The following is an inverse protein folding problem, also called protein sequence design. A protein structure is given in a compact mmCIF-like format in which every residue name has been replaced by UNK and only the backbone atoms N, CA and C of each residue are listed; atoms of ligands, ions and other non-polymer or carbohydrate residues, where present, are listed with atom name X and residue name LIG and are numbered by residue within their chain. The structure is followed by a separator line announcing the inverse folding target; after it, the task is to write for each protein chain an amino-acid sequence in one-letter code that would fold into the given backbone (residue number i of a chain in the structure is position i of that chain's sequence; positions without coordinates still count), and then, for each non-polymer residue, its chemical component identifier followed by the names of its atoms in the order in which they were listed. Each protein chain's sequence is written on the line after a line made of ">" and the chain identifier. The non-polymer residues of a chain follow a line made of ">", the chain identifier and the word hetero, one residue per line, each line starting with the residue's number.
data_IF_321248444289
#
_entry.id   IF_321248444289
#
_cell.length_a   1.000
_cell.length_b   1.000
_cell.length_c   1.000
_cell.angle_alpha   90.00
_cell.angle_beta   90.00
_cell.angle_gamma   90.00
#
_symmetry.space_group_name_H-M   'P 1'
#
loop_
_entity.id
_entity.type
_entity.pdbx_description
1 polymer ?
#
# COMPACT_ATOMS: atom_id res chain seq x y z
N UNK A 1 -27.81 -6.80 9.58
CA UNK A 1 -27.64 -7.62 10.42
C UNK A 1 -26.23 -7.33 11.11
N UNK A 2 -25.54 -6.86 11.95
CA UNK A 2 -24.08 -7.61 11.74
C UNK A 2 -24.31 -9.06 12.67
N UNK A 3 -22.92 -9.98 11.96
CA UNK A 3 -23.41 -11.29 12.21
C UNK A 3 -22.30 -11.32 13.65
N UNK A 4 -23.18 -11.77 14.83
CA UNK A 4 -22.42 -11.96 16.16
C UNK A 4 -21.49 -12.85 15.77
N UNK A 5 -20.13 -12.83 16.94
CA UNK A 5 -18.99 -13.67 17.08
C UNK A 5 -19.15 -14.64 17.43
N UNK A 6 -20.46 -15.24 17.97
CA UNK A 6 -20.82 -16.65 17.61
C UNK A 6 -21.09 -17.17 16.24
N UNK A 7 -21.94 -16.45 15.67
CA UNK A 7 -22.44 -16.77 14.28
C UNK A 7 -20.90 -17.01 13.44
N UNK A 8 -20.07 -16.13 13.42
CA UNK A 8 -18.98 -16.17 12.98
C UNK A 8 -17.84 -17.28 12.76
N UNK A 9 -17.86 -17.79 14.23
CA UNK A 9 -16.98 -19.05 14.70
C UNK A 9 -17.63 -19.57 13.95
N UNK A 10 -19.07 -20.02 13.81
CA UNK A 10 -19.78 -21.43 13.29
C UNK A 10 -19.64 -21.18 12.09
N UNK A 11 -19.72 -20.28 11.32
CA UNK A 11 -19.53 -19.74 9.83
C UNK A 11 -18.29 -20.26 9.39
N UNK A 12 -17.07 -19.65 9.70
CA UNK A 12 -15.65 -20.05 9.97
C UNK A 12 -15.30 -21.57 10.26
N UNK A 13 -15.94 -22.51 10.96
CA UNK A 13 -15.72 -23.39 11.26
C UNK A 13 -15.87 -24.50 9.92
N UNK A 14 -17.79 -24.39 9.63
CA UNK A 14 -18.09 -24.66 8.77
C UNK A 14 -17.45 -24.54 7.67
N UNK A 15 -16.89 -23.23 7.05
CA UNK A 15 -16.14 -23.50 5.59
C UNK A 15 -15.39 -24.07 5.73
N UNK A 16 -14.37 -24.33 6.90
CA UNK A 16 -12.95 -25.49 6.84
C UNK A 16 -13.78 -26.55 7.18
N UNK A 17 -15.42 -26.88 7.24
CA UNK A 17 -15.25 -28.40 7.06
C UNK A 17 -15.11 -29.16 8.30
N UNK A 18 -15.05 -28.14 9.54
CA UNK A 18 -14.61 -28.51 11.06
C UNK A 18 -16.03 -29.30 11.86
N UNK A 19 -15.78 -30.42 12.58
CA UNK A 19 -16.90 -30.63 13.89
C UNK A 19 -16.24 -29.84 15.23
N UNK A 20 -17.64 -29.50 15.43
CA UNK A 20 -16.94 -28.82 16.70
C UNK A 20 -16.38 -28.94 17.47
N UNK A 21 -16.07 -30.68 18.06
CA UNK A 21 -15.05 -31.96 18.77
C UNK A 21 -13.67 -31.18 18.04
N UNK A 22 -13.56 -31.35 16.62
CA UNK A 22 -12.35 -31.51 16.29
C UNK A 22 -11.98 -29.13 16.46
N UNK A 23 -12.71 -29.25 16.33
CA UNK A 23 -12.60 -27.47 16.73
C UNK A 23 -11.96 -27.28 18.57
N UNK A 24 -12.95 -27.77 19.18
CA UNK A 24 -12.66 -27.85 20.42
C UNK A 24 -11.13 -28.58 21.22
N UNK A 25 -10.93 -29.33 20.22
CA UNK A 25 -9.63 -30.14 20.14
C UNK A 25 -8.14 -29.56 19.79
N UNK A 26 -8.46 -28.81 18.52
CA UNK A 26 -7.12 -27.32 17.86
C UNK A 26 -7.23 -26.46 19.04
N UNK A 27 -8.46 -25.89 19.80
CA UNK A 27 -8.00 -24.94 20.60
C UNK A 27 -7.73 -25.57 22.41
N UNK A 28 -7.41 -26.62 22.46
CA UNK A 28 -7.36 -27.40 23.69
C UNK A 28 -8.77 -27.18 24.62
N UNK A 29 -10.12 -27.01 24.19
CA UNK A 29 -10.89 -26.24 24.66
C UNK A 29 -12.04 -27.70 24.96
N UNK A 30 -13.07 -27.80 25.34
CA UNK A 30 -14.24 -28.47 25.87
C UNK A 30 -15.63 -28.00 24.34
N UNK A 31 -15.84 -29.17 24.23
CA UNK A 31 -16.99 -29.40 22.93
C UNK A 31 -17.88 -28.16 23.54
N UNK A 32 -19.01 -28.75 24.92
CA UNK A 32 -19.48 -27.69 25.44
C UNK A 32 -18.87 -25.90 25.12
N UNK A 33 -17.51 -25.78 25.42
CA UNK A 33 -17.43 -24.04 25.27
C UNK A 33 -17.53 -23.88 23.99
N UNK A 34 -17.43 -24.62 22.68
CA UNK A 34 -17.31 -24.38 21.45
C UNK A 34 -18.68 -24.34 20.94
N UNK A 35 -19.54 -25.09 21.96
CA UNK A 35 -21.20 -25.40 21.59
C UNK A 35 -21.95 -23.83 22.19
N UNK A 36 -21.31 -23.34 23.37
CA UNK A 36 -21.69 -21.80 24.06
C UNK A 36 -21.43 -20.95 23.07
N UNK A 37 -20.14 -21.04 22.42
CA UNK A 37 -19.88 -19.58 21.56
C UNK A 37 -20.40 -19.70 20.65
N UNK A 38 -20.78 -20.69 19.57
CA UNK A 38 -21.86 -20.56 18.43
C UNK A 38 -23.31 -20.47 18.59
N UNK A 39 -24.06 -20.56 19.52
CA UNK A 39 -25.27 -19.78 20.28
C UNK A 39 -25.01 -18.56 21.10
N UNK A 40 -24.13 -18.12 20.66
CA UNK A 40 -23.97 -16.50 21.59
C UNK A 40 -24.29 -16.98 23.05
N UNK A 41 -24.25 -18.21 24.04
CA UNK A 41 -24.51 -18.63 24.89
C UNK A 41 -23.17 -17.73 26.00
N UNK A 42 -22.25 -17.60 25.59
CA UNK A 42 -20.72 -17.44 26.33
C UNK A 42 -20.13 -16.80 24.92
N UNK A 43 -18.92 -15.77 24.97
CA UNK A 43 -17.60 -15.74 24.58
C UNK A 43 -16.48 -16.27 25.27
N UNK A 44 -15.76 -16.30 23.37
CA UNK A 44 -14.49 -16.91 24.38
C UNK A 44 -13.66 -16.34 24.96
N UNK A 45 -12.70 -17.11 25.99
CA UNK A 45 -11.73 -16.21 26.48
C UNK A 45 -10.83 -15.05 25.97
N UNK A 46 -10.31 -13.81 26.56
CA UNK A 46 -9.26 -13.20 25.51
C UNK A 46 -8.08 -14.25 25.18
N UNK A 47 -7.80 -15.01 26.23
CA UNK A 47 -6.76 -15.77 25.48
C UNK A 47 -6.89 -16.98 24.49
N UNK A 48 -8.02 -17.06 24.10
CA UNK A 48 -8.89 -17.86 22.70
C UNK A 48 -8.82 -17.02 21.58
N UNK A 49 -8.49 -15.86 21.46
CA UNK A 49 -9.34 -14.98 20.20
C UNK A 49 -8.05 -15.15 19.03
N UNK A 50 -6.55 -15.28 20.04
CA UNK A 50 -5.78 -15.75 19.30
C UNK A 50 -5.58 -17.29 18.72
N UNK A 51 -5.90 -18.06 18.85
CA UNK A 51 -6.03 -19.30 18.96
C UNK A 51 -7.61 -19.73 17.74
N UNK A 52 -7.99 -18.64 17.90
CA UNK A 52 -9.57 -19.11 17.11
C UNK A 52 -9.03 -18.47 16.10
N UNK A 53 -8.46 -17.15 15.70
CA UNK A 53 -7.74 -16.65 14.12
C UNK A 53 -7.09 -17.27 13.55
N UNK A 54 -6.02 -18.30 14.19
CA UNK A 54 -4.93 -19.09 13.62
C UNK A 54 -5.83 -20.33 13.17
N UNK A 55 -6.89 -21.14 14.33
CA UNK A 55 -7.32 -22.34 13.95
C UNK A 55 -8.12 -22.40 12.16
N UNK A 56 -9.10 -20.64 12.23
CA UNK A 56 -9.36 -20.55 11.15
C UNK A 56 -8.51 -19.83 9.80
N UNK A 57 -7.48 -19.82 10.26
CA UNK A 57 -6.34 -18.40 9.39
C UNK A 57 -6.51 -17.30 8.92
N UNK A 58 -7.67 -16.67 9.63
CA UNK A 58 -7.75 -15.17 9.90
C UNK A 58 -7.49 -14.10 10.82
N UNK A 59 -8.06 -12.99 10.97
CA UNK A 59 -7.20 -12.36 11.74
C UNK A 59 -8.60 -12.12 12.49
N UNK A 60 -7.89 -11.25 14.00
CA UNK A 60 -8.93 -11.19 14.93
C UNK A 60 -10.32 -10.89 14.73
N UNK A 61 -10.03 -9.42 13.88
CA UNK A 61 -10.77 -8.66 13.34
C UNK A 61 -11.62 -9.14 12.50
N UNK A 62 -11.80 -10.46 12.24
CA UNK A 62 -12.79 -11.27 11.34
C UNK A 62 -13.88 -11.99 12.42
N UNK A 63 -13.25 -12.75 13.13
CA UNK A 63 -13.83 -12.61 15.23
C UNK A 63 -14.87 -11.66 15.45
N UNK A 64 -14.48 -10.67 15.62
CA UNK A 64 -14.99 -9.82 15.85
C UNK A 64 -16.09 -8.77 15.23
N UNK A 65 -16.37 -9.08 14.27
CA UNK A 65 -17.02 -9.04 12.64
C UNK A 65 -16.68 -7.48 11.95
N UNK A 66 -15.74 -7.55 12.23
CA UNK A 66 -15.30 -6.15 11.82
C UNK A 66 -14.52 -6.27 10.57
N UNK A 67 -14.31 -7.30 9.73
CA UNK A 67 -14.17 -7.78 8.31
C UNK A 67 -15.20 -8.70 7.85
N UNK A 68 -16.25 -8.97 7.69
CA UNK A 68 -16.94 -9.79 7.00
C UNK A 68 -16.43 -9.61 5.66
N UNK A 69 -16.65 -10.87 4.74
CA UNK A 69 -16.80 -10.45 2.79
C UNK A 69 -17.55 -9.36 2.44
N UNK A 70 -18.82 -9.23 3.43
CA UNK A 70 -19.70 -7.93 3.10
C UNK A 70 -19.02 -6.28 3.56
N UNK A 71 -18.20 -6.65 4.40
CA UNK A 71 -16.97 -5.47 5.12
C UNK A 71 -15.97 -5.33 3.54
N UNK A 72 -15.44 -6.17 3.01
CA UNK A 72 -14.28 -5.58 1.90
C UNK A 72 -14.99 -5.51 0.89
N UNK A 73 -16.32 -5.47 0.52
CA UNK A 73 -17.37 -4.95 -0.63
C UNK A 73 -17.88 -4.00 -0.48
N UNK A 74 -18.21 -3.65 0.63
CA UNK A 74 -18.50 -2.26 1.09
C UNK A 74 -17.34 -1.24 1.42
N UNK A 75 -15.90 -1.31 1.79
CA UNK A 75 -14.58 -0.76 1.46
C UNK A 75 -14.89 -0.79 0.27
N UNK A 76 -14.94 -1.45 -0.66
CA UNK A 76 -14.75 -1.07 -2.20
C UNK A 76 -15.65 -0.46 -2.90
N UNK A 77 -17.01 -0.71 -2.30
CA UNK A 77 -17.79 0.27 -2.98
C UNK A 77 -17.41 2.14 -2.78
N UNK A 78 -17.28 2.12 -1.02
CA UNK A 78 -17.10 3.47 -0.42
C UNK A 78 -15.74 3.84 -1.68
N UNK A 79 -14.58 3.08 -1.36
CA UNK A 79 -13.27 3.81 -2.30
C UNK A 79 -13.91 3.90 -3.67
N UNK A 80 -14.67 3.56 -4.61
CA UNK A 80 -15.56 3.37 -5.95
C UNK A 80 -16.44 5.02 -5.70
N UNK A 81 -16.79 4.83 -4.60
CA UNK A 81 -18.00 6.29 -4.52
C UNK A 81 -17.19 7.57 -4.56
N UNK A 82 -15.80 7.21 -3.01
CA UNK A 82 -14.66 8.91 -3.13
C UNK A 82 -14.23 8.84 -4.62
N UNK A 83 -13.95 8.19 -5.62
CA UNK A 83 -13.01 8.54 -6.31
C UNK A 83 -14.39 8.98 -7.44
N UNK A 84 -15.49 8.27 -7.56
CA UNK A 84 -16.07 8.91 -8.82
C UNK A 84 -16.49 10.11 -8.48
N UNK A 85 -16.45 11.47 -7.33
CA UNK A 85 -16.49 12.54 -6.83
C UNK A 85 -15.32 13.28 -7.50
N UNK A 86 -14.45 12.80 -8.15
CA UNK A 86 -13.17 13.60 -8.65
C UNK A 86 -13.36 13.88 -10.25
N UNK A 87 -13.93 15.34 -9.94
CA UNK A 87 -13.81 15.86 -11.49
C UNK A 87 -12.37 15.36 -12.53
N UNK A 88 -12.92 15.51 -13.83
CA UNK A 88 -12.28 15.65 -14.76
C UNK A 88 -11.95 17.08 -15.70
N UNK A 89 -11.22 17.57 -15.67
CA UNK A 89 -9.76 17.57 -14.73
C UNK A 89 -10.24 17.18 -13.26
N UNK A 90 -8.76 16.68 -12.95
CA UNK A 90 -9.18 17.00 -10.67
C UNK A 90 -8.96 18.02 -10.32
N UNK A 91 -9.79 18.45 -9.46
CA UNK A 91 -9.82 20.18 -8.83
C UNK A 91 -9.68 19.62 -7.35
N UNK A 92 -9.32 20.59 -6.43
CA UNK A 92 -8.29 20.84 -5.30
C UNK A 92 -9.96 20.50 -4.16
N UNK A 93 -11.38 21.04 -5.01
CA UNK A 93 -12.13 20.48 -4.19
C UNK A 93 -12.78 19.07 -4.24
N UNK A 94 -12.85 18.55 -5.23
CA UNK A 94 -13.20 17.40 -5.81
C UNK A 94 -11.97 16.18 -5.34
N UNK A 95 -10.84 16.37 -5.30
CA UNK A 95 -9.85 15.58 -4.49
C UNK A 95 -10.37 15.90 -2.80
N UNK A 96 -11.02 17.15 -2.12
CA UNK A 96 -10.91 16.88 -0.50
C UNK A 96 -12.27 16.53 -0.77
N UNK A 97 -13.38 16.28 -1.04
CA UNK A 97 -14.51 15.45 -1.25
C UNK A 97 -13.93 14.10 -1.10
N UNK A 98 -13.31 13.63 -2.10
CA UNK A 98 -12.66 12.11 -2.15
C UNK A 98 -11.96 12.00 -0.73
N UNK A 99 -11.49 12.85 -0.53
CA UNK A 99 -10.02 12.59 1.01
C UNK A 99 -11.29 12.83 2.24
N UNK A 100 -11.94 13.23 2.43
CA UNK A 100 -13.21 13.64 3.22
C UNK A 100 -14.40 12.22 3.47
N UNK A 101 -14.41 11.54 2.40
CA UNK A 101 -15.56 10.68 2.19
C UNK A 101 -14.21 9.44 2.52
N UNK A 102 -13.55 8.55 2.23
CA UNK A 102 -12.59 7.78 2.49
C UNK A 102 -12.11 8.19 4.48
N UNK A 103 -11.57 9.44 4.53
CA UNK A 103 -11.52 9.41 6.59
C UNK A 103 -12.97 9.23 6.99
N UNK A 104 -14.26 9.66 6.33
CA UNK A 104 -15.43 9.04 6.83
C UNK A 104 -15.56 6.98 6.91
N UNK A 105 -14.70 6.72 6.02
CA UNK A 105 -14.44 5.39 5.62
C UNK A 105 -13.66 5.05 6.28
N UNK A 106 -12.83 5.42 7.04
CA UNK A 106 -11.99 5.10 8.06
C UNK A 106 -12.38 4.91 9.57
N UNK A 107 -13.06 6.00 9.75
CA UNK A 107 -14.03 6.05 11.44
C UNK A 107 -15.24 4.79 11.81
N UNK A 108 -15.60 4.30 10.69
CA UNK A 108 -15.94 2.77 10.59
C UNK A 108 -14.70 1.64 10.32
N UNK A 109 -13.79 1.34 9.30
CA UNK A 109 -13.05 0.77 9.32
C UNK A 109 -11.21 1.41 9.59
N UNK A 110 -11.13 1.67 11.06
CA UNK A 110 -9.95 2.02 10.94
C UNK A 110 -8.35 1.85 10.61
N UNK A 111 -8.45 0.53 10.58
CA UNK A 111 -6.92 -0.72 10.35
C UNK A 111 -7.35 -0.97 8.66
N UNK A 112 -8.18 -0.29 7.79
CA UNK A 112 -7.89 -1.38 6.97
C UNK A 112 -7.47 -0.52 5.55
N UNK A 113 -5.99 -1.82 5.25
CA UNK A 113 -5.48 -1.42 4.36
C UNK A 113 -5.48 -0.86 3.34
N UNK A 114 -6.56 -1.04 2.47
CA UNK A 114 -7.10 -0.13 1.39
C UNK A 114 -7.38 1.18 1.77
N UNK A 115 -8.32 1.12 2.15
CA UNK A 115 -8.58 2.68 3.07
C UNK A 115 -7.86 3.39 3.43
N UNK A 116 -6.41 2.87 4.43
CA UNK A 116 -5.30 3.57 4.73
C UNK A 116 -4.83 3.95 3.68
N UNK A 117 -4.56 3.57 2.39
CA UNK A 117 -3.62 3.12 1.57
C UNK A 117 -4.06 4.59 0.65
N UNK A 118 -5.51 3.81 0.01
CA UNK A 118 -5.72 5.26 -0.69
C UNK A 118 -6.25 6.95 0.32
N UNK A 119 -6.26 7.26 1.39
CA UNK A 119 -6.22 8.20 2.04
C UNK A 119 -4.92 8.88 1.96
N UNK A 120 -4.27 7.82 2.12
CA UNK A 120 -2.27 8.63 2.04
C UNK A 120 -2.17 9.00 0.84
N UNK A 121 -2.59 8.33 -0.35
CA UNK A 121 -2.42 8.81 -1.65
C UNK A 121 -3.31 10.19 -2.30
N UNK A 122 -4.23 9.91 -1.61
CA UNK A 122 -5.32 11.57 -1.80
C UNK A 122 -4.66 13.06 -1.22
N UNK A 123 -4.70 12.20 0.03
CA UNK A 123 -3.94 13.41 0.85
C UNK A 123 -2.32 13.51 0.80
N UNK A 124 -1.66 13.02 -0.13
CA UNK A 124 -0.56 13.00 -0.81
C UNK A 124 -0.64 14.27 -1.67
N UNK A 125 -1.36 13.99 -2.23
CA UNK A 125 -1.79 14.91 -3.55
C UNK A 125 -1.97 16.40 -3.19
N UNK A 126 -3.48 16.41 -1.87
CA UNK A 126 -3.57 17.72 -1.38
C UNK A 126 -2.17 18.05 -0.06
N UNK A 127 -1.48 17.66 0.37
CA UNK A 127 -0.01 18.33 1.47
C UNK A 127 0.16 18.78 0.20
N UNK A 128 0.78 18.45 -0.78
CA UNK A 128 1.93 19.26 -1.43
C UNK A 128 2.01 20.56 -1.86
N UNK A 129 2.66 20.84 -1.15
CA UNK A 129 3.52 22.73 -0.99
C UNK A 129 2.75 23.51 -1.98
N UNK A 130 2.95 23.12 -3.64
CA UNK A 130 2.98 23.59 -4.55
C UNK A 130 1.25 23.47 -5.06
N UNK A 131 0.64 22.94 -4.34
CA UNK A 131 -1.12 23.11 -4.66
C UNK A 131 -1.54 24.88 -4.25
N UNK A 132 -1.43 25.50 -5.06
CA UNK A 132 -1.56 26.60 -4.67
C UNK A 132 -3.46 27.18 -4.38
N UNK A 133 -3.90 26.29 -4.56
CA UNK A 133 -5.42 26.39 -4.15
C UNK A 133 -5.57 25.96 -2.94
N UNK A 134 -4.67 25.30 -1.72
CA UNK A 134 -4.78 24.87 -0.93
C UNK A 134 -3.79 25.38 0.37
N UNK A 135 -4.53 26.26 1.50
CA UNK A 135 -3.61 27.23 2.21
C UNK A 135 -2.61 26.30 2.71
N UNK A 136 -1.60 26.92 3.03
CA UNK A 136 -0.36 26.17 3.65
C UNK A 136 -1.01 25.79 5.14
N UNK A 137 -1.88 26.00 6.32
CA UNK A 137 -2.45 25.44 7.29
C UNK A 137 -2.99 24.11 7.15
N UNK A 138 -4.23 24.21 5.88
CA UNK A 138 -4.55 22.87 5.73
C UNK A 138 -3.82 22.02 5.36
N UNK A 139 -2.85 22.55 4.24
CA UNK A 139 -1.71 21.21 3.49
C UNK A 139 -0.98 20.69 4.89
N UNK A 140 -0.47 21.69 6.05
CA UNK A 140 -0.09 21.09 6.84
C UNK A 140 -0.81 20.13 7.53
N UNK A 141 -2.03 20.23 7.86
CA UNK A 141 -3.10 19.66 8.93
C UNK A 141 -3.12 18.56 8.09
N UNK A 142 -3.13 18.19 6.96
CA UNK A 142 -3.27 17.10 6.29
C UNK A 142 -2.00 16.23 5.82
N UNK A 143 -0.91 16.90 5.67
CA UNK A 143 0.64 16.15 6.00
C UNK A 143 1.05 15.34 7.04
N UNK A 144 0.72 16.39 8.64
CA UNK A 144 0.85 15.26 9.48
C UNK A 144 -0.09 13.88 9.82
N UNK A 145 -1.74 13.68 9.41
CA UNK A 145 -2.63 13.14 8.97
C UNK A 145 -2.29 12.22 7.89
N UNK A 146 -1.55 11.96 7.17
CA UNK A 146 -0.67 11.56 6.08
C UNK A 146 0.82 11.24 6.65
N UNK A 147 1.26 11.57 7.42
CA UNK A 147 2.43 11.03 8.38
C UNK A 147 2.01 9.61 9.54
N UNK A 148 0.49 9.99 9.93
CA UNK A 148 -0.37 9.06 10.58
C UNK A 148 -0.69 7.96 10.24
N UNK A 149 -1.18 8.31 8.60
CA UNK A 149 -1.62 7.32 8.00
C UNK A 149 -0.28 6.04 7.23
N UNK A 150 0.28 6.86 7.05
CA UNK A 150 1.79 6.19 6.51
C UNK A 150 2.45 5.15 7.76
N UNK A 151 2.30 5.60 8.97
CA UNK A 151 2.80 4.82 9.92
C UNK A 151 2.11 3.51 9.97
N UNK A 152 0.78 3.95 10.47
CA UNK A 152 -0.54 2.77 10.01
C UNK A 152 0.16 1.43 8.97
N UNK A 153 -0.08 2.52 7.71
CA UNK A 153 0.47 1.26 6.29
C UNK A 153 1.41 0.60 6.85
N UNK A 154 2.92 1.07 6.99
CA UNK A 154 4.01 0.25 7.43
C UNK A 154 3.70 -0.60 8.65
N UNK A 155 3.32 -0.42 9.64
CA UNK A 155 3.04 -0.89 11.04
C UNK A 155 1.99 -2.45 10.76
N UNK A 156 0.64 -2.50 9.61
CA UNK A 156 0.03 -3.10 9.44
C UNK A 156 -0.39 -3.62 8.25
N UNK A 157 0.19 -2.92 6.92
CA UNK A 157 0.44 -3.49 6.00
C UNK A 157 0.81 -4.64 5.53
N UNK A 158 0.20 -5.83 5.07
CA UNK A 158 0.24 -6.94 4.48
C UNK A 158 1.49 -6.89 2.92
N UNK A 159 1.05 -5.64 2.44
CA UNK A 159 1.56 -5.79 1.06
C UNK A 159 2.96 -5.28 1.16
N UNK A 160 3.95 -5.86 0.31
CA UNK A 160 5.20 -5.39 0.63
C UNK A 160 5.13 -4.17 -0.55
N UNK A 161 4.48 -4.17 -1.53
CA UNK A 161 4.39 -2.88 -2.19
C UNK A 161 3.75 -1.93 -1.86
N UNK A 162 2.54 -1.68 -0.91
CA UNK A 162 1.79 -0.96 -0.20
C UNK A 162 2.86 0.14 0.98
N UNK A 163 3.45 -1.27 1.52
CA UNK A 163 4.36 -0.66 2.63
C UNK A 163 6.03 0.58 1.71
N UNK A 164 5.95 -0.15 0.48
CA UNK A 164 6.83 0.55 0.01
C UNK A 164 6.15 2.13 -0.71
N UNK A 165 5.08 1.87 -1.22
CA UNK A 165 4.51 2.94 -1.32
C UNK A 165 4.20 4.00 -0.09
N UNK A 166 3.26 3.71 0.85
CA UNK A 166 3.72 4.61 2.39
C UNK A 166 4.87 5.15 2.82
N UNK A 167 5.93 4.20 2.13
CA UNK A 167 7.44 4.96 2.74
C UNK A 167 7.70 6.46 1.59
N UNK A 168 7.61 5.70 0.26
CA UNK A 168 7.56 6.96 -0.94
C UNK A 168 6.35 7.75 -0.83
N UNK A 169 5.50 7.77 -0.21
CA UNK A 169 4.31 8.93 0.15
C UNK A 169 5.44 10.23 1.07
N UNK A 170 6.00 9.18 1.89
CA UNK A 170 6.65 9.68 2.86
C UNK A 170 7.57 10.63 2.41
N UNK A 171 8.48 9.97 1.61
CA UNK A 171 9.95 10.44 1.17
C UNK A 171 9.35 12.56 0.29
N UNK A 172 8.63 11.56 -0.19
CA UNK A 172 8.08 13.06 -0.96
C UNK A 172 7.58 14.24 0.16
N UNK A 173 6.33 13.51 0.79
CA UNK A 173 5.88 14.97 1.79
C UNK A 173 7.09 15.44 2.63
N UNK A 174 7.79 14.46 3.22
CA UNK A 174 8.75 14.99 4.48
C UNK A 174 9.99 16.00 3.15
N UNK A 175 10.24 15.41 2.46
CA UNK A 175 11.09 16.64 1.60
C UNK A 175 10.57 17.91 1.02
N UNK A 176 9.09 17.67 0.58
CA UNK A 176 8.48 19.05 0.25
C UNK A 176 8.44 19.71 1.49
N UNK A 177 8.18 19.53 2.46
CA UNK A 177 8.05 19.87 3.91
C UNK A 177 9.66 20.38 5.00
N UNK A 178 10.44 20.77 4.17
CA UNK A 178 11.71 20.39 4.72
C UNK A 178 12.45 19.18 5.80
N UNK A 179 11.59 18.06 6.10
CA UNK A 179 11.93 17.59 7.13
C UNK A 179 12.96 16.57 5.90
N UNK A 180 14.56 16.94 5.92
CA UNK A 180 15.05 15.57 4.90
C UNK A 180 15.68 14.66 6.14
N UNK A 181 16.01 14.70 7.47
CA UNK A 181 16.60 13.17 8.14
C UNK A 181 15.04 12.64 7.99
N UNK A 182 13.96 12.95 8.30
CA UNK A 182 13.08 11.70 8.04
C UNK A 182 12.83 11.38 6.43
N UNK A 183 13.04 12.00 5.55
CA UNK A 183 12.61 11.64 4.68
C UNK A 183 13.85 10.52 4.31
N UNK A 184 15.03 11.01 4.58
CA UNK A 184 16.47 9.87 4.18
C UNK A 184 15.70 8.77 4.88
N UNK A 185 15.62 8.28 6.25
CA UNK A 185 15.09 7.84 6.87
C UNK A 185 14.46 6.17 6.41
N UNK A 186 13.02 7.31 5.84
CA UNK A 186 12.27 6.33 4.63
C UNK A 186 12.61 5.76 3.47
N UNK A 187 13.76 6.58 2.44
CA UNK A 187 14.33 6.32 1.33
C UNK A 187 15.09 4.77 1.81
N UNK A 188 16.01 4.88 3.27
CA UNK A 188 17.06 3.80 3.16
C UNK A 188 15.91 2.59 3.47
N UNK A 189 14.58 2.98 3.24
CA UNK A 189 13.90 1.22 2.76
C UNK A 189 14.01 0.96 1.47
N UNK A 190 13.73 1.82 0.48
CA UNK A 190 13.72 1.36 -0.70
C UNK A 190 15.35 0.40 -0.99
N UNK A 191 14.99 -0.72 -1.73
CA UNK A 191 16.56 -1.95 -2.55
C UNK A 191 17.16 -0.97 -3.45
N UNK A 192 18.37 -0.98 -3.51
CA UNK A 192 19.38 -0.44 -4.36
C UNK A 192 19.24 -0.29 -6.27
N UNK A 193 18.17 -1.66 -6.14
CA UNK A 193 17.92 -2.32 -7.58
C UNK A 193 16.09 -2.50 -7.85
N UNK A 194 15.75 -1.21 -7.42
CA UNK A 194 14.27 -1.82 -8.12
C UNK A 194 14.38 -0.10 -8.69
N UNK A 195 13.37 -0.34 -9.50
CA UNK A 195 12.73 0.77 -10.09
C UNK A 195 12.28 2.05 -9.22
N UNK A 196 12.17 2.25 -8.48
CA UNK A 196 12.73 3.07 -7.58
C UNK A 196 13.60 2.79 -6.42
N UNK A 197 14.89 3.67 -6.87
CA UNK A 197 15.85 3.74 -6.04
C UNK A 197 16.04 4.63 -5.35
N UNK A 198 17.01 4.03 -4.12
CA UNK A 198 17.51 5.65 -3.29
C UNK A 198 17.42 6.63 -3.93
N UNK A 199 18.26 6.58 -5.11
CA UNK A 199 19.08 8.04 -5.43
C UNK A 199 18.21 8.38 -6.28
N UNK A 200 16.42 8.12 -6.67
CA UNK A 200 15.65 9.15 -6.97
C UNK A 200 15.27 9.41 -5.97
N UNK A 201 14.76 8.60 -4.48
CA UNK A 201 14.38 9.60 -3.78
C UNK A 201 15.38 10.11 -3.18
N UNK A 202 16.60 10.53 -2.82
CA UNK A 202 17.64 11.51 -2.86
C UNK A 202 17.77 12.88 -3.85
N UNK A 203 17.55 12.33 -4.98
CA UNK A 203 17.07 13.64 -6.23
C UNK A 203 15.72 14.24 -5.41
N UNK A 204 14.42 13.44 -5.46
CA UNK A 204 13.55 14.54 -5.04
C UNK A 204 13.61 14.81 -3.18
N UNK A 205 15.09 14.49 -2.32
CA UNK A 205 14.96 14.65 -1.11
C UNK A 205 15.70 16.55 -1.37
N UNK A 206 16.77 16.76 -2.48
CA UNK A 206 17.77 17.32 -2.92
C UNK A 206 16.38 19.02 -3.78
N UNK A 207 15.31 18.49 -4.79
CA UNK A 207 14.51 19.10 -4.70
C UNK A 207 13.77 20.21 -3.98
N UNK A 208 13.69 19.30 -2.83
CA UNK A 208 12.90 19.85 -1.60
C UNK A 208 14.03 20.86 -1.06
N UNK A 209 15.50 21.21 -0.80
CA UNK A 209 16.27 21.87 -0.15
C UNK A 209 16.62 22.75 -1.70
N UNK A 210 16.17 22.87 -2.60
CA UNK A 210 16.41 23.54 -3.60
C UNK A 210 17.77 23.64 -3.99
N UNK A 211 18.57 22.12 -4.36
CA UNK A 211 19.58 21.86 -4.20
C UNK A 211 20.00 21.60 -5.71
N UNK A 212 19.76 22.17 -6.92
CA UNK A 212 19.69 21.81 -8.23
C UNK A 212 20.83 20.81 -8.45
N UNK A 213 22.16 20.99 -8.21
CA UNK A 213 23.40 20.34 -8.55
C UNK A 213 23.60 19.23 -7.77
N UNK A 214 23.02 18.64 -6.39
CA UNK A 214 22.70 17.66 -5.80
C UNK A 214 21.43 16.73 -6.31
N UNK A 215 20.23 17.19 -6.84
CA UNK A 215 19.31 17.39 -7.32
C UNK A 215 19.52 16.27 -9.13
N UNK A 216 20.52 17.21 -9.56
CA UNK A 216 21.07 16.45 -10.79
C UNK A 216 21.38 15.73 -11.01
N UNK A 217 22.45 15.68 -10.12
CA UNK A 217 23.37 14.66 -9.81
C UNK A 217 22.81 12.93 -9.36
N UNK A 218 21.64 13.09 -8.34
CA UNK A 218 20.83 11.89 -7.80
C UNK A 218 19.70 11.86 -9.09
N UNK A 219 19.44 12.34 -9.86
CA UNK A 219 18.89 11.71 -11.07
C UNK A 219 19.77 11.39 -11.83
N UNK A 220 20.47 11.68 -12.36
CA UNK A 220 21.88 11.15 -13.22
C UNK A 220 21.89 9.83 -12.83
N UNK A 221 22.02 9.38 -11.39
CA UNK A 221 22.50 8.60 -10.86
C UNK A 221 21.29 6.98 -11.27
N UNK A 222 20.01 7.93 -10.62
CA UNK A 222 19.03 6.77 -11.19
C UNK A 222 18.92 6.76 -12.47
N UNK A 223 18.56 7.44 -13.29
CA UNK A 223 18.84 7.22 -14.71
C UNK A 223 20.03 5.94 -15.25
N UNK A 224 21.07 6.44 -14.59
CA UNK A 224 22.24 5.24 -15.36
C UNK A 224 21.55 3.72 -14.82
N UNK A 225 20.95 3.95 -13.13
CA UNK A 225 20.59 2.80 -12.94
C UNK A 225 19.27 1.79 -13.92
N UNK A 226 18.23 2.82 -14.04
CA UNK A 226 17.58 2.19 -14.93
C UNK A 226 17.73 2.16 -16.22
N UNK A 227 18.89 2.64 -17.03
CA UNK A 227 19.19 2.72 -18.29
C UNK A 227 20.27 0.86 -18.37
N UNK A 228 20.94 0.86 -16.89
CA UNK A 228 21.27 -0.53 -16.96
C UNK A 228 20.32 -1.73 -16.74
N UNK A 229 19.47 -1.45 -15.88
CA UNK A 229 17.92 -2.46 -15.83
C UNK A 229 17.58 -2.76 -16.91
N UNK A 230 17.10 -1.54 -17.78
CA UNK A 230 16.60 -1.71 -18.94
C UNK A 230 17.76 -2.78 -20.08
N UNK A 231 18.84 -2.40 -20.21
CA UNK A 231 19.82 -3.21 -20.88
C UNK A 231 19.98 -4.62 -20.61
N UNK A 232 20.10 -4.85 -19.05
CA UNK A 232 19.64 -6.38 -18.76
C UNK A 232 18.28 -6.64 -19.23
N UNK A 233 17.43 -6.35 -19.06
CA UNK A 233 15.90 -6.69 -19.58
C UNK A 233 15.68 -6.96 -20.63
N UNK A 234 16.43 -6.16 -21.81
CA UNK A 234 17.14 -6.36 -23.55
C UNK A 234 17.78 -7.35 -23.74
N UNK A 235 18.47 -7.90 -23.03
CA UNK A 235 19.46 -8.21 -23.28
C UNK A 235 18.85 -9.83 -23.10
N UNK A 236 18.05 -10.18 -21.82
CA UNK A 236 17.41 -11.44 -21.38
C UNK A 236 16.12 -11.37 -22.12
N UNK A 237 15.48 -10.51 -22.47
CA UNK A 237 14.60 -10.79 -23.52
C UNK A 237 15.07 -11.11 -25.51
N UNK A 238 16.02 -10.64 -25.31
CA UNK A 238 17.07 -11.08 -26.60
C UNK A 238 17.08 -12.29 -26.63
N UNK A 239 17.65 -12.74 -25.51
CA UNK A 239 17.80 -14.13 -25.06
C UNK A 239 16.92 -15.16 -25.52
N UNK A 240 15.58 -14.58 -25.26
CA UNK A 240 14.17 -15.60 -24.72
C UNK A 240 13.66 -15.94 -25.85
N UNK A 241 13.77 -14.67 -26.98
CA UNK A 241 13.25 -14.49 -28.42
C UNK A 241 13.96 -15.52 -29.15
N UNK A 242 15.81 -15.53 -28.80
CA UNK A 242 16.49 -16.34 -29.46
C UNK A 242 16.33 -17.63 -29.36
N UNK A 243 16.06 -18.33 -28.24
CA UNK A 243 15.53 -19.22 -27.22
C UNK A 243 14.43 -19.90 -28.20
N UNK A 244 13.76 -19.16 -28.85
CA UNK A 244 12.55 -19.54 -29.49
C UNK A 244 12.33 -19.52 -30.86
N UNK A 245 13.70 -19.61 -31.21
CA UNK A 245 14.07 -19.24 -32.69
C UNK A 245 13.44 -18.23 -33.23
N UNK A 246 13.44 -16.79 -32.36
CA UNK A 246 12.42 -15.51 -32.82
C UNK A 246 13.81 -14.91 -33.40
N UNK A 247 14.26 -14.85 -33.66
CA UNK A 247 15.73 -14.20 -34.50
C UNK A 247 15.51 -12.88 -34.42
N UNK A 248 14.25 -12.63 -35.62
CA UNK A 248 13.99 -10.77 -35.89
C UNK A 248 13.69 -10.27 -34.88
N UNK A 249 13.20 -10.35 -33.80
CA UNK A 249 12.51 -9.75 -32.34
C UNK A 249 13.30 -9.95 -31.36
N UNK A 250 14.45 -11.34 -31.49
CA UNK A 250 15.48 -10.45 -30.57
C UNK A 250 16.59 -9.66 -31.07
N UNK A 251 16.62 -9.87 -32.52
CA UNK A 251 17.57 -8.73 -32.95
C UNK A 251 17.13 -7.20 -32.93
N UNK A 252 15.83 -6.83 -33.05
CA UNK A 252 14.82 -5.45 -33.01
C UNK A 252 14.78 -5.35 -31.36
N UNK A 253 14.93 -6.16 -30.30
CA UNK A 253 14.95 -5.66 -29.21
C UNK A 253 16.16 -5.50 -28.48
N UNK A 254 17.42 -5.77 -28.80
CA UNK A 254 18.75 -5.52 -28.78
C UNK A 254 19.09 -4.22 -29.60
N UNK A 255 18.69 -4.52 -31.04
CA UNK A 255 19.23 -2.98 -31.62
C UNK A 255 18.71 -1.69 -31.42
N UNK A 256 17.21 -1.62 -30.79
CA UNK A 256 16.20 -0.92 -30.20
C UNK A 256 17.15 -0.16 -28.89
N UNK A 257 17.24 -1.52 -27.97
CA UNK A 257 18.01 -0.87 -26.79
C UNK A 257 19.39 -0.20 -26.84
N UNK A 258 19.85 -0.48 -28.02
CA UNK A 258 21.73 0.19 -28.61
C UNK A 258 21.48 1.36 -28.97
N UNK A 259 19.96 1.43 -29.88
CA UNK A 259 20.10 2.86 -30.17
C UNK A 259 19.74 3.77 -29.61
N UNK A 260 18.95 3.50 -27.73
CA UNK A 260 18.60 4.12 -27.48
C UNK A 260 19.53 4.77 -26.11
N UNK A 261 20.97 3.87 -25.73
CA UNK A 261 21.98 4.38 -25.70
C UNK A 261 22.60 5.29 -26.16
N UNK A 262 23.47 4.91 -27.85
CA UNK A 262 23.56 5.94 -29.03
C UNK A 262 22.71 7.26 -28.54
N UNK A 263 21.61 7.43 -28.43
CA UNK A 263 21.19 8.73 -28.63
C UNK A 263 21.16 9.54 -26.86
N UNK A 264 21.41 8.73 -25.96
CA UNK A 264 21.39 9.06 -24.53
C UNK A 264 23.00 9.79 -24.63
N UNK A 265 23.99 9.19 -25.30
CA UNK A 265 25.47 9.28 -25.29
C UNK A 265 26.21 9.86 -25.81
N UNK A 266 25.07 10.28 -27.03
CA UNK A 266 25.57 11.55 -28.54
C UNK A 266 26.40 13.05 -27.27
N UNK A 267 27.52 13.01 -27.89
CA UNK A 267 28.05 14.44 -27.38
C UNK A 267 26.96 15.40 -28.21
#
# INVERSE_FOLDING_TARGET
>A
MQETMGQIIKRLRKERMLTQEALAERLGVTFQAVSKWETDAGMPDVSQIVPLANAFGVQTDVLFGMVGQDGAEAVQDMIRSAYARIAVPATTESLLECYQTLQAGLKRWPCHPALLMQCLEVGLTLAYPENEQFDRENGERIYRECVRLADLVIRYGKSATDILRAHMSMVLLHAAYGNTEAAREHAAQFPVRADMTAYAMDAHIAHGQNELRAESAAWQHAFLLHLEALLDTAAALGGCYAGLGQYEDARYTLTTALALIETVFRD
#
